data_IF_352587804927
#
_entry.id   IF_352587804927
#
_cell.length_a   1.000
_cell.length_b   1.000
_cell.length_c   1.000
_cell.angle_alpha   90.00
_cell.angle_beta   90.00
_cell.angle_gamma   90.00
#
_symmetry.space_group_name_H-M   'P 1'
#
loop_
_entity.id
_entity.type
_entity.pdbx_description
1 polymer ?
#
# COMPACT_ATOMS: atom_id res chain seq x y z
N UNK A 1 -9.18 22.06 23.10
CA UNK A 1 -9.53 21.75 21.79
C UNK A 1 -8.67 22.08 20.63
N UNK A 2 -7.80 23.23 20.85
CA UNK A 2 -7.41 23.98 20.46
C UNK A 2 -5.58 23.32 19.54
N UNK A 3 -5.34 22.56 20.97
CA UNK A 3 -3.65 21.48 20.86
C UNK A 3 -4.40 20.23 20.18
N UNK A 4 -5.63 20.01 20.20
CA UNK A 4 -5.44 18.54 19.40
C UNK A 4 -6.01 18.55 18.07
N UNK A 5 -6.04 19.34 17.42
CA UNK A 5 -6.07 19.87 16.28
C UNK A 5 -4.61 20.40 15.72
N UNK A 6 -4.14 20.65 16.29
CA UNK A 6 -2.35 21.26 16.07
C UNK A 6 -1.69 19.89 15.91
N UNK A 7 -2.18 18.77 15.90
CA UNK A 7 -1.39 16.83 15.69
C UNK A 7 -2.17 16.69 14.47
N UNK A 8 -3.49 16.78 14.56
CA UNK A 8 -3.54 16.21 13.37
C UNK A 8 -3.86 17.48 11.78
N UNK A 9 -2.45 17.90 11.44
CA UNK A 9 -2.68 18.66 10.49
C UNK A 9 -2.03 18.02 9.03
N UNK A 10 -1.63 18.46 7.93
CA UNK A 10 -1.58 17.40 6.67
C UNK A 10 -0.11 17.21 6.72
N UNK A 11 0.63 17.55 7.18
CA UNK A 11 2.12 17.01 7.33
C UNK A 11 1.92 15.37 8.59
N UNK A 12 1.36 15.37 9.59
CA UNK A 12 0.96 14.20 10.39
C UNK A 12 0.23 13.32 9.46
N UNK A 13 -1.54 13.59 8.63
CA UNK A 13 -1.71 12.75 8.13
C UNK A 13 -0.79 12.07 6.55
N UNK A 14 0.27 12.80 6.02
CA UNK A 14 1.45 12.25 4.76
C UNK A 14 2.14 11.33 5.89
N UNK A 15 2.77 12.04 6.76
CA UNK A 15 3.83 10.85 7.54
C UNK A 15 3.22 9.56 7.52
N UNK A 16 2.03 9.41 8.15
CA UNK A 16 1.51 8.20 8.86
C UNK A 16 0.73 7.24 7.76
N UNK A 17 -0.13 8.08 6.49
CA UNK A 17 -0.38 7.64 5.98
C UNK A 17 0.97 6.88 4.50
N UNK A 18 1.67 7.72 4.08
CA UNK A 18 3.00 7.55 3.32
C UNK A 18 3.53 5.92 4.13
N UNK A 19 3.47 6.41 5.26
CA UNK A 19 4.31 4.78 6.60
C UNK A 19 3.83 3.51 6.11
N UNK A 20 2.37 3.73 6.46
CA UNK A 20 0.99 2.68 5.83
C UNK A 20 1.05 2.18 4.74
N UNK A 21 1.10 3.28 3.52
CA UNK A 21 0.97 2.89 2.67
C UNK A 21 2.33 1.93 2.30
N UNK A 22 3.68 2.40 2.36
CA UNK A 22 4.59 1.56 2.36
C UNK A 22 4.19 0.48 2.66
N UNK A 23 3.88 -0.24 4.21
CA UNK A 23 3.72 -1.16 5.03
C UNK A 23 2.89 -1.80 3.80
N UNK A 24 1.58 -1.61 4.10
CA UNK A 24 0.30 -2.05 2.91
C UNK A 24 0.61 -2.64 1.53
N UNK A 25 2.24 -2.12 1.11
CA UNK A 25 2.54 -2.65 -0.10
C UNK A 25 3.60 -3.85 -0.02
N UNK A 26 4.46 -3.88 1.06
CA UNK A 26 4.82 -5.17 1.23
C UNK A 26 3.67 -6.21 1.40
N UNK A 27 2.92 -6.13 2.61
CA UNK A 27 1.71 -6.89 2.93
C UNK A 27 1.29 -7.69 1.53
N UNK A 28 0.44 -6.47 0.65
CA UNK A 28 -0.40 -7.30 0.07
C UNK A 28 0.61 -7.78 -1.86
N UNK A 29 1.40 -7.18 -1.60
CA UNK A 29 2.77 -7.72 -2.63
C UNK A 29 3.60 -9.56 -2.81
N UNK A 30 3.09 -9.64 -0.87
CA UNK A 30 3.33 -11.50 -0.63
C UNK A 30 2.38 -12.25 -1.03
N UNK A 31 0.80 -11.48 -1.10
CA UNK A 31 -0.50 -12.31 -0.76
C UNK A 31 -0.30 -13.55 -1.91
N UNK A 32 0.28 -12.83 -3.14
CA UNK A 32 0.13 -13.73 -4.47
C UNK A 32 -0.83 -13.63 -4.96
N UNK A 33 -1.20 -14.26 -6.01
CA UNK A 33 -3.07 -13.87 -7.11
C UNK A 33 -2.72 -14.93 -8.40
N UNK A 34 -3.99 -14.50 -9.18
CA UNK A 34 -3.96 -15.32 -10.45
C UNK A 34 -2.50 -15.51 -11.27
N UNK A 35 -1.98 -14.83 -11.23
CA UNK A 35 -0.42 -14.70 -11.71
C UNK A 35 0.38 -15.25 -10.90
N UNK A 36 -0.06 -16.70 -9.90
CA UNK A 36 0.82 -16.92 -9.73
C UNK A 36 0.65 -18.79 -9.31
N UNK A 37 -0.44 -18.70 -10.30
CA UNK A 37 -1.37 -19.98 -10.09
C UNK A 37 -0.88 -20.71 -11.90
N UNK A 38 -1.23 -22.07 -11.97
CA UNK A 38 -0.88 -23.26 -13.00
C UNK A 38 -2.12 -22.45 -14.20
N UNK A 39 -2.67 -21.82 -13.73
CA UNK A 39 -3.80 -20.91 -15.11
C UNK A 39 -3.19 -19.88 -15.77
N UNK A 40 -2.36 -19.69 -15.60
CA UNK A 40 -1.44 -18.36 -15.48
C UNK A 40 -0.47 -18.79 -16.60
N UNK A 41 -0.63 -18.42 -18.18
CA UNK A 41 0.35 -18.61 -18.86
C UNK A 41 1.08 -17.68 -19.74
N UNK A 42 1.36 -16.30 -18.96
CA UNK A 42 1.83 -15.51 -19.36
C UNK A 42 3.41 -15.47 -18.49
N UNK A 43 3.74 -13.80 -18.99
CA UNK A 43 5.31 -13.41 -18.45
C UNK A 43 4.76 -12.02 -18.17
N UNK A 44 3.83 -11.91 -17.50
CA UNK A 44 3.42 -10.58 -17.09
C UNK A 44 3.67 -9.33 -17.63
N UNK A 45 3.83 -9.73 -19.16
CA UNK A 45 3.63 -8.46 -20.22
C UNK A 45 2.14 -9.09 -21.33
N UNK A 46 1.51 -7.92 -21.88
CA UNK A 46 0.60 -8.07 -22.72
C UNK A 46 1.50 -7.84 -24.30
N UNK A 47 0.85 -8.67 -25.35
CA UNK A 47 1.92 -9.21 -26.44
C UNK A 47 0.90 -8.46 -27.69
#
# INVERSE_FOLDING_TARGET
>A
MDAALSGFNLGTVLLFGSGFFVAATFLVGTWGGYYNTDQYDGNGTAH
#
